data_IF_947055078754
#
_entry.id   IF_947055078754
#
_cell.length_a   1.000
_cell.length_b   1.000
_cell.length_c   1.000
_cell.angle_alpha   90.00
_cell.angle_beta   90.00
_cell.angle_gamma   90.00
#
_symmetry.space_group_name_H-M   'P 1'
#
loop_
_entity.id
_entity.type
_entity.pdbx_description
1 polymer ?
#
# COMPACT_ATOMS: atom_id res chain seq x y z
N UNK A 1 -4.59 -5.08 -12.17
CA UNK A 1 -5.40 -4.19 -11.49
C UNK A 1 -5.63 -4.46 -10.24
N UNK A 2 -5.47 -3.36 -9.19
CA UNK A 2 -5.62 -3.25 -7.75
C UNK A 2 -6.96 -3.79 -7.35
N UNK A 3 -7.10 -4.69 -7.05
CA UNK A 3 -8.55 -5.36 -6.15
C UNK A 3 -8.45 -4.58 -4.42
N UNK A 4 -8.60 -3.69 -4.17
CA UNK A 4 -8.72 -3.09 -2.81
C UNK A 4 -9.72 -3.35 -2.11
N UNK A 5 -10.02 -4.37 -1.26
CA UNK A 5 -11.08 -4.72 -0.40
C UNK A 5 -12.09 -4.05 0.46
N UNK A 6 -11.64 -2.81 0.52
CA UNK A 6 -12.53 -2.31 1.81
C UNK A 6 -12.38 -0.18 1.08
N UNK A 7 -13.49 -0.03 1.95
CA UNK A 7 -13.79 1.85 1.83
C UNK A 7 -12.53 2.51 2.63
N UNK A 8 -11.61 3.30 1.65
CA UNK A 8 -10.84 4.42 2.27
C UNK A 8 -11.74 5.24 3.59
N UNK A 9 -11.31 4.54 4.77
CA UNK A 9 -11.82 5.02 5.64
C UNK A 9 -10.90 5.36 6.90
N UNK A 10 -9.92 5.07 6.87
CA UNK A 10 -9.03 5.48 7.72
C UNK A 10 -7.55 6.60 7.30
N UNK A 11 -7.55 7.35 7.93
CA UNK A 11 -6.63 8.31 7.88
C UNK A 11 -5.01 7.73 7.78
N UNK A 12 -5.19 6.49 8.38
CA UNK A 12 -3.71 5.53 7.98
C UNK A 12 -3.44 4.91 6.68
N UNK A 13 -4.71 4.65 5.87
CA UNK A 13 -4.83 3.98 4.80
C UNK A 13 -4.32 5.00 3.49
N UNK A 14 -4.99 6.63 4.03
CA UNK A 14 -4.49 7.15 2.91
C UNK A 14 -3.10 7.53 2.87
N UNK A 15 -2.56 7.60 3.80
CA UNK A 15 -0.98 7.50 3.65
C UNK A 15 -0.20 6.37 3.30
N UNK A 16 -0.95 5.38 3.46
CA UNK A 16 -0.79 3.84 2.68
C UNK A 16 -0.68 4.37 1.09
N UNK A 17 -1.97 4.26 -0.04
CA UNK A 17 -2.10 4.93 -1.15
C UNK A 17 -1.35 6.15 -1.18
N UNK A 18 -1.03 7.07 -0.74
CA UNK A 18 -0.36 7.91 -1.27
C UNK A 18 1.23 8.00 -1.46
N UNK A 19 1.72 7.07 -0.55
CA UNK A 19 3.20 6.60 -0.37
C UNK A 19 3.17 5.30 -1.74
N UNK A 20 2.13 5.05 -1.64
CA UNK A 20 2.01 3.87 -3.13
C UNK A 20 1.62 4.54 -4.14
N UNK A 21 1.18 5.72 -4.87
CA UNK A 21 0.81 6.14 -5.71
C UNK A 21 2.37 6.99 -6.16
N UNK A 22 2.77 7.69 -5.27
CA UNK A 22 4.30 8.15 -4.88
C UNK A 22 5.34 7.74 -5.61
N UNK A 23 5.20 6.52 -5.13
CA UNK A 23 6.29 5.23 -5.74
C UNK A 23 5.95 5.00 -7.18
N UNK A 24 4.82 4.72 -7.12
CA UNK A 24 4.41 4.25 -8.62
C UNK A 24 4.39 5.06 -9.58
N UNK A 25 4.48 6.84 -9.27
CA UNK A 25 4.84 7.97 -10.00
C UNK A 25 6.51 7.90 -10.44
N UNK A 26 7.37 7.35 -9.51
CA UNK A 26 8.71 7.62 -9.77
C UNK A 26 9.02 6.21 -10.25
N UNK A 27 8.23 5.25 -11.34
CA UNK A 27 8.27 4.55 -11.99
C UNK A 27 8.79 2.82 -12.05
N UNK A 28 8.59 3.12 -10.15
CA UNK A 28 8.45 1.34 -9.73
C UNK A 28 7.45 0.75 -9.85
N UNK A 29 8.04 -0.38 -9.93
CA UNK A 29 6.83 -1.31 -10.36
C UNK A 29 5.95 -1.70 -9.24
N UNK A 30 4.19 -2.13 -9.66
CA UNK A 30 3.82 -2.08 -8.68
C UNK A 30 3.84 -2.65 -7.07
N UNK A 31 4.58 -4.07 -7.18
CA UNK A 31 4.70 -5.01 -6.48
C UNK A 31 6.23 -4.06 -5.24
N UNK A 32 7.10 -3.70 -6.34
CA UNK A 32 7.81 -2.74 -5.64
C UNK A 32 7.50 -1.32 -4.63
N UNK A 33 6.25 -0.91 -5.16
CA UNK A 33 5.58 0.33 -4.36
C UNK A 33 4.75 -0.12 -3.46
N UNK A 34 3.95 -1.13 -3.66
CA UNK A 34 3.35 -1.89 -2.15
C UNK A 34 4.32 -2.15 -1.56
N UNK A 35 5.80 -2.97 -1.51
CA UNK A 35 6.21 -3.29 -0.34
C UNK A 35 7.34 -1.75 -0.06
N UNK A 36 7.26 -1.00 -0.42
CA UNK A 36 7.58 0.09 0.22
C UNK A 36 6.63 1.05 1.09
N UNK A 37 5.44 1.23 0.70
CA UNK A 37 4.48 1.49 1.45
C UNK A 37 4.00 0.99 2.24
N UNK A 38 4.28 -0.55 2.40
CA UNK A 38 3.99 -1.52 3.58
C UNK A 38 5.17 -1.02 4.56
N UNK A 39 6.36 -1.17 3.96
CA UNK A 39 7.86 -1.20 5.12
C UNK A 39 7.52 0.20 5.83
N UNK A 40 7.22 1.37 5.00
CA UNK A 40 7.46 2.88 5.67
C UNK A 40 6.15 2.56 6.76
N UNK A 41 5.19 1.69 6.93
CA UNK A 41 3.91 1.22 7.99
C UNK A 41 4.53 0.45 9.12
N UNK A 42 5.26 -0.34 8.66
CA UNK A 42 6.05 -1.14 9.68
C UNK A 42 6.65 -0.09 10.15
N UNK A 43 7.37 0.74 9.88
CA UNK A 43 8.51 1.47 10.75
C UNK A 43 7.93 2.43 11.54
N UNK A 44 6.94 2.81 11.11
CA UNK A 44 5.73 3.95 11.44
C UNK A 44 4.86 2.94 12.89
N UNK A 45 5.19 1.94 12.92
CA UNK A 45 4.82 0.76 14.38
C UNK A 45 3.06 0.75 14.06
N UNK A 46 2.76 0.84 12.65
CA UNK A 46 1.38 1.02 12.15
C UNK A 46 0.64 -0.25 12.77
N UNK A 47 -0.56 -0.58 13.31
CA UNK A 47 -1.39 -1.83 13.09
C UNK A 47 -1.42 -2.91 11.61
N UNK A 48 -1.04 -3.77 12.12
CA UNK A 48 -0.98 -4.85 11.24
C UNK A 48 -2.71 -4.48 10.35
N UNK A 49 -3.90 -4.03 11.20
CA UNK A 49 -4.88 -4.43 10.46
C UNK A 49 -5.10 -3.53 9.29
N UNK A 50 -4.19 -2.39 8.99
CA UNK A 50 -4.22 -1.34 8.21
C UNK A 50 -3.15 -1.40 6.86
N UNK A 51 -2.34 -2.00 6.96
CA UNK A 51 -1.85 -3.09 5.97
C UNK A 51 -1.94 -4.15 5.45
N UNK A 52 -1.47 -4.95 6.33
CA UNK A 52 -1.89 -6.39 6.22
C UNK A 52 -3.05 -7.28 4.88
N UNK A 53 -4.36 -5.76 4.61
CA UNK A 53 -4.97 -6.73 3.18
C UNK A 53 -4.58 -5.79 2.33
N UNK A 54 -3.89 -5.43 2.00
CA UNK A 54 -3.31 -4.92 0.57
C UNK A 54 -2.04 -5.57 0.37
N UNK A 55 -2.66 -6.75 -0.89
CA UNK A 55 -2.19 -7.51 -1.83
C UNK A 55 -2.05 -7.53 -2.72
N UNK A 56 -1.16 -7.71 -3.53
CA UNK A 56 -1.54 -7.87 -5.08
C UNK A 56 -1.90 -9.14 -5.36
N UNK A 57 -3.27 -8.76 -6.09
CA UNK A 57 -3.82 -9.92 -6.67
C UNK A 57 -3.67 -9.45 -8.52
N UNK A 58 -3.05 -10.43 -8.94
CA UNK A 58 -2.35 -10.45 -10.05
C UNK A 58 -1.24 -11.58 -10.91
N UNK A 59 -1.20 -12.13 -11.50
CA UNK A 59 -0.47 -13.02 -12.40
C UNK A 59 -0.02 -12.11 -13.21
N UNK A 60 1.43 -12.72 -13.05
CA UNK A 60 2.77 -12.58 -13.93
C UNK A 60 2.29 -12.45 -15.18
#
# INVERSE_FOLDING_TARGET
MILTLWTVNDKATQSLIADFYLNLRRGETISKALQMAQSNLIKQNVHPYLWSPFFLAGSW
#
